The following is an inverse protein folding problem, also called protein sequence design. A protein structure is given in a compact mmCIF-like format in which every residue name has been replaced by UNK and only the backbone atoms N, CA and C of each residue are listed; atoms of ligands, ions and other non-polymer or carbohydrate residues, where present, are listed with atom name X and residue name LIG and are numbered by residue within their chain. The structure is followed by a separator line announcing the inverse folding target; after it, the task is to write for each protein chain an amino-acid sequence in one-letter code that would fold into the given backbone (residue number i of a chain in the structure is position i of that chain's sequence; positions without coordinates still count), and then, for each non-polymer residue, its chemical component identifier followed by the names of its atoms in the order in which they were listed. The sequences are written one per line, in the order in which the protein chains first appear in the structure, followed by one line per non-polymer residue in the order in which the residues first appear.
data_IF_820598623963
#
_entry.id   IF_820598623963
#
_cell.length_a   1.000
_cell.length_b   1.000
_cell.length_c   1.000
_cell.angle_alpha   90.00
_cell.angle_beta   90.00
_cell.angle_gamma   90.00
#
_symmetry.space_group_name_H-M   'P 1'
#
loop_
_entity.id
_entity.type
_entity.pdbx_description
1 polymer ?
#
# COMPACT_ATOMS: atom_id res chain seq x y z
N UNK A 1 15.08 -0.11 -0.52
CA UNK A 1 15.59 0.79 0.27
C UNK A 1 15.59 0.60 1.87
N UNK A 2 15.95 1.27 2.92
CA UNK A 2 15.74 1.02 3.92
C UNK A 2 14.84 2.06 4.61
N UNK A 3 13.48 1.46 5.41
CA UNK A 3 12.67 2.06 5.28
C UNK A 3 13.25 3.47 6.74
N UNK A 4 11.99 4.24 6.77
CA UNK A 4 12.46 5.35 7.63
C UNK A 4 12.33 5.06 9.14
N UNK A 5 12.93 5.24 10.04
CA UNK A 5 13.11 5.12 11.75
C UNK A 5 11.39 4.98 12.33
N UNK A 6 10.92 5.63 11.67
CA UNK A 6 9.11 5.93 12.01
C UNK A 6 8.57 4.51 11.29
N UNK A 7 8.84 4.60 10.25
CA UNK A 7 8.20 2.99 9.52
C UNK A 7 8.79 1.21 10.28
N UNK A 8 9.79 1.77 10.40
CA UNK A 8 10.71 0.80 11.56
C UNK A 8 9.49 0.23 12.59
N UNK A 9 9.61 1.36 13.10
CA UNK A 9 8.63 1.37 14.58
C UNK A 9 7.31 0.91 14.34
N UNK A 10 6.55 1.18 13.04
CA UNK A 10 5.31 0.82 12.89
C UNK A 10 5.17 -0.15 12.41
N UNK A 11 6.55 -1.34 11.85
CA UNK A 11 6.55 -2.90 11.25
C UNK A 11 7.17 -3.71 12.53
N UNK A 12 7.70 -2.75 13.52
CA UNK A 12 7.45 -3.69 14.65
C UNK A 12 6.26 -4.06 15.38
N UNK A 13 5.58 -2.78 15.31
CA UNK A 13 3.93 -2.84 16.11
C UNK A 13 2.93 -3.68 15.43
N UNK A 14 3.30 -3.98 13.90
CA UNK A 14 2.64 -4.77 13.10
C UNK A 14 2.84 -6.26 13.44
N UNK A 15 4.08 -6.51 13.75
CA UNK A 15 4.29 -7.85 13.73
C UNK A 15 3.95 -8.06 15.45
N UNK A 16 3.94 -7.12 16.76
CA UNK A 16 3.47 -7.22 17.91
C UNK A 16 1.89 -7.53 17.65
N UNK A 17 0.80 -7.03 16.55
CA UNK A 17 -0.37 -7.41 16.65
C UNK A 17 -0.53 -8.00 16.16
N UNK A 18 0.09 -8.82 15.09
CA UNK A 18 -0.43 -10.00 14.33
C UNK A 18 0.28 -11.08 14.91
N UNK A 19 1.21 -11.27 15.94
CA UNK A 19 1.92 -12.84 16.49
C UNK A 19 0.66 -13.33 17.34
N UNK A 20 -0.18 -13.49 17.54
CA UNK A 20 -1.97 -13.88 17.82
C UNK A 20 -2.02 -14.45 16.86
N UNK A 21 -1.52 -14.71 15.29
CA UNK A 21 -2.10 -15.74 14.49
C UNK A 21 -1.00 -17.31 14.93
N UNK A 22 -1.20 -18.25 14.41
CA UNK A 22 -1.31 -19.52 14.50
C UNK A 22 0.05 -19.56 13.06
N UNK A 23 1.01 -20.52 12.87
CA UNK A 23 1.40 -20.57 11.81
C UNK A 23 0.20 -21.45 11.02
N UNK A 24 -0.15 -20.93 10.14
CA UNK A 24 -1.13 -21.96 9.36
C UNK A 24 -0.51 -23.40 8.91
N UNK A 25 -1.45 -24.34 9.38
CA UNK A 25 -1.17 -26.09 8.90
C UNK A 25 -1.03 -26.22 8.19
N UNK A 26 -2.27 -25.40 6.83
CA UNK A 26 -2.75 -25.69 5.32
C UNK A 26 -2.58 -24.59 4.84
N UNK A 27 -2.09 -24.60 3.65
CA UNK A 27 -2.16 -23.16 2.68
C UNK A 27 -3.03 -23.64 1.76
N UNK A 28 -3.95 -22.65 1.74
CA UNK A 28 -5.28 -22.23 0.21
C UNK A 28 -4.80 -22.10 -0.65
N UNK A 29 -4.32 -23.41 -1.92
CA UNK A 29 -3.66 -22.85 -2.92
C UNK A 29 -4.31 -23.75 -4.53
N UNK A 30 -4.24 -22.80 -5.10
CA UNK A 30 -4.85 -23.32 -6.06
C UNK A 30 -4.76 -24.67 -6.57
N UNK A 31 -3.54 -24.67 -6.45
CA UNK A 31 -2.63 -26.20 -7.12
C UNK A 31 -1.41 -26.15 -6.64
N UNK A 32 -0.52 -27.23 -6.92
CA UNK A 32 0.56 -27.26 -6.55
C UNK A 32 1.87 -26.68 -7.41
N UNK A 33 1.53 -26.39 -8.43
CA UNK A 33 2.32 -25.14 -9.37
C UNK A 33 2.26 -24.15 -9.46
N UNK A 34 0.85 -23.56 -8.43
CA UNK A 34 0.84 -22.41 -7.70
C UNK A 34 1.49 -21.85 -7.06
N UNK A 35 1.91 -22.75 -5.93
CA UNK A 35 2.35 -23.30 -4.38
C UNK A 35 3.06 -24.46 -4.41
N UNK A 36 4.31 -24.80 -4.76
CA UNK A 36 4.90 -26.28 -4.31
C UNK A 36 4.96 -26.52 -2.86
N UNK A 37 4.66 -28.18 -2.81
CA UNK A 37 4.92 -28.46 -1.32
C UNK A 37 5.88 -28.56 -0.50
N UNK A 38 7.46 -28.08 -1.19
CA UNK A 38 8.34 -28.25 -0.68
C UNK A 38 8.34 -26.46 -0.30
N UNK A 39 8.01 -25.01 -1.08
CA UNK A 39 7.26 -23.93 -0.35
C UNK A 39 6.36 -24.02 0.93
N UNK A 40 5.64 -24.54 0.68
CA UNK A 40 4.43 -24.81 1.82
C UNK A 40 5.20 -25.18 2.88
N UNK A 41 6.06 -26.15 2.70
CA UNK A 41 6.96 -27.04 3.96
C UNK A 41 8.05 -25.73 4.54
N UNK A 42 8.55 -25.30 3.55
CA UNK A 42 9.74 -24.12 4.02
C UNK A 42 8.87 -22.76 4.61
N UNK A 43 7.73 -22.61 3.96
CA UNK A 43 6.69 -21.68 5.18
C UNK A 43 6.38 -21.86 6.44
N UNK A 44 6.10 -22.81 6.61
CA UNK A 44 5.44 -23.52 7.99
C UNK A 44 7.05 -23.84 8.29
N UNK A 45 8.24 -23.67 8.29
CA UNK A 45 9.31 -24.34 9.35
C UNK A 45 10.07 -23.54 9.35
N UNK A 46 9.80 -22.41 8.48
CA UNK A 46 10.60 -20.92 8.70
C UNK A 46 10.19 -19.93 9.71
N UNK A 47 10.61 -19.26 10.78
CA UNK A 47 10.41 -18.74 11.58
C UNK A 47 9.75 -16.98 10.76
N UNK A 48 8.78 -16.45 11.25
CA UNK A 48 8.04 -15.52 10.01
C UNK A 48 8.83 -14.47 9.75
N UNK A 49 9.83 -13.90 10.47
CA UNK A 49 11.17 -12.74 9.95
C UNK A 49 12.27 -13.44 9.38
N UNK A 50 12.72 -14.52 9.53
CA UNK A 50 13.71 -15.17 8.49
C UNK A 50 12.57 -15.51 7.39
N UNK A 51 11.59 -15.42 6.75
CA UNK A 51 11.29 -16.00 5.45
C UNK A 51 11.79 -15.46 4.53
N UNK A 52 12.43 -15.53 3.10
CA UNK A 52 12.90 -14.78 2.80
C UNK A 52 11.63 -14.18 1.84
N UNK A 53 12.23 -13.16 0.69
CA UNK A 53 11.08 -12.22 0.00
C UNK A 53 10.70 -13.00 -1.32
N UNK A 54 11.65 -14.00 -1.93
CA UNK A 54 11.32 -15.01 -2.98
C UNK A 54 10.12 -16.40 -2.78
N UNK A 55 10.02 -16.62 -1.05
CA UNK A 55 8.93 -17.70 -0.78
C UNK A 55 7.86 -16.36 -0.19
N UNK A 56 7.65 -15.11 0.02
CA UNK A 56 6.62 -14.47 0.89
C UNK A 56 5.88 -14.20 -0.69
N UNK A 57 6.99 -13.98 -1.77
CA UNK A 57 6.67 -13.53 -2.84
C UNK A 57 6.14 -14.98 -4.02
N UNK A 58 6.18 -15.63 -3.91
CA UNK A 58 5.35 -17.00 -4.54
C UNK A 58 4.63 -17.35 -3.38
N UNK A 59 3.86 -16.66 -2.36
CA UNK A 59 2.95 -16.92 -1.28
C UNK A 59 1.63 -16.27 -1.77
N UNK A 60 2.21 -14.57 -1.96
CA UNK A 60 1.51 -13.66 -2.22
C UNK A 60 0.76 -14.06 -3.76
N UNK A 61 1.90 -14.45 -4.69
CA UNK A 61 1.51 -14.32 -6.12
C UNK A 61 0.84 -15.72 -6.69
N UNK A 62 0.78 -16.49 -5.97
CA UNK A 62 -0.17 -18.12 -6.06
C UNK A 62 -1.31 -17.22 -6.48
N UNK A 63 -2.04 -17.98 -7.02
CA UNK A 63 -3.75 -17.91 -7.17
C UNK A 63 -4.21 -18.95 -5.88
N UNK A 64 -5.01 -18.34 -5.03
CA UNK A 64 -5.74 -18.97 -3.72
C UNK A 64 -6.79 -18.91 -4.48
N UNK A 65 -7.68 -20.03 -3.57
CA UNK A 65 -9.25 -19.67 -3.73
C UNK A 65 -9.61 -18.68 -3.43
N UNK A 66 -10.99 -18.05 -3.76
CA UNK A 66 -12.03 -17.46 -3.27
C UNK A 66 -12.89 -17.80 -2.46
N UNK A 67 -13.02 -17.65 -1.17
CA UNK A 67 -13.03 -16.35 -0.20
C UNK A 67 -11.44 -16.97 0.36
N UNK A 68 -10.41 -16.28 0.31
CA UNK A 68 -8.87 -16.43 1.51
C UNK A 68 -9.52 -16.96 2.70
N UNK A 69 -8.11 -17.58 3.40
CA UNK A 69 -8.53 -17.85 4.83
C UNK A 69 -8.20 -16.44 5.31
N UNK A 70 -8.80 -15.96 6.20
CA UNK A 70 -8.22 -15.01 6.49
C UNK A 70 -7.16 -14.75 8.02
N UNK A 71 -6.79 -16.08 8.29
CA UNK A 71 -5.58 -16.21 9.59
C UNK A 71 -4.39 -15.79 8.61
N UNK A 72 -4.38 -17.13 7.66
CA UNK A 72 -3.19 -17.72 6.87
C UNK A 72 -2.87 -16.24 6.23
N UNK A 73 -3.44 -15.10 5.94
CA UNK A 73 -2.92 -13.27 5.32
C UNK A 73 -2.62 -12.88 6.91
N UNK A 74 -3.38 -12.61 8.23
CA UNK A 74 -3.14 -11.97 9.09
C UNK A 74 -1.71 -13.10 9.25
N UNK A 75 -1.04 -13.87 9.39
CA UNK A 75 -0.33 -14.31 9.81
C UNK A 75 1.03 -14.16 9.03
N UNK A 76 0.79 -14.00 7.47
CA UNK A 76 2.06 -13.76 6.91
C UNK A 76 2.09 -11.95 6.55
N UNK A 77 0.52 -11.12 6.81
CA UNK A 77 0.99 -9.46 6.83
C UNK A 77 2.12 -8.82 7.32
N UNK A 78 2.80 -8.96 8.59
CA UNK A 78 3.81 -8.43 9.34
C UNK A 78 5.12 -8.64 7.75
N UNK A 79 5.53 -9.72 7.67
CA UNK A 79 6.67 -9.66 6.60
C UNK A 79 6.10 -9.05 4.97
N UNK A 80 4.94 -9.14 4.65
CA UNK A 80 4.81 -8.66 3.40
C UNK A 80 5.02 -7.36 3.59
N UNK A 81 4.22 -6.41 4.85
CA UNK A 81 4.41 -4.82 4.99
C UNK A 81 5.95 -4.73 5.37
N UNK A 82 6.80 -5.71 5.68
CA UNK A 82 8.06 -5.23 5.90
C UNK A 82 8.48 -5.15 4.31
N UNK A 83 8.35 -6.39 3.67
CA UNK A 83 9.12 -6.37 2.45
C UNK A 83 8.14 -4.86 1.36
N UNK A 84 7.47 -4.74 1.42
CA UNK A 84 6.55 -3.20 0.69
C UNK A 84 7.02 -1.82 1.41
N UNK A 85 7.38 -1.97 3.13
CA UNK A 85 7.96 -0.92 3.18
C UNK A 85 9.60 -0.74 2.61
N UNK A 86 10.26 -1.91 2.53
CA UNK A 86 11.78 -2.22 1.58
C UNK A 86 11.87 -1.54 0.51
N UNK A 87 10.34 -1.79 -0.33
CA UNK A 87 10.10 -1.65 -1.60
C UNK A 87 10.79 -2.77 -2.85
N UNK A 88 9.94 -3.94 -1.83
CA UNK A 88 10.70 -4.85 -2.64
C UNK A 88 9.31 -5.54 -3.36
N UNK A 89 9.96 -5.20 -5.05
CA UNK A 89 8.98 -6.09 -5.61
C UNK A 89 8.99 -6.55 -6.82
N UNK A 90 9.79 -7.46 -7.12
CA UNK A 90 10.84 -7.97 -8.01
C UNK A 90 9.53 -8.93 -8.66
N UNK A 91 9.49 -8.48 -10.50
CA UNK A 91 8.09 -9.27 -11.02
C UNK A 91 7.05 -9.18 -10.65
N UNK A 92 6.75 -8.18 -9.84
CA UNK A 92 4.70 -7.92 -9.39
C UNK A 92 4.86 -6.54 -9.82
N UNK A 93 3.59 -6.00 -10.38
CA UNK A 93 3.56 -4.67 -10.74
C UNK A 93 2.91 -4.18 -9.18
N UNK A 94 3.13 -3.25 -8.44
CA UNK A 94 3.12 -2.57 -6.84
C UNK A 94 1.68 -2.52 -6.77
N UNK A 95 0.91 -2.49 -7.42
CA UNK A 95 -0.82 -2.61 -7.34
C UNK A 95 -1.28 -3.83 -6.77
N UNK A 96 -0.73 -4.94 -7.06
CA UNK A 96 -0.96 -6.33 -6.79
C UNK A 96 -0.28 -6.57 -5.34
N UNK A 97 0.70 -5.92 -5.14
CA UNK A 97 1.60 -6.36 -3.86
C UNK A 97 0.70 -6.70 -2.64
N UNK A 98 -0.40 -5.91 -2.61
CA UNK A 98 -1.38 -6.36 -1.35
C UNK A 98 -2.29 -6.72 -1.65
N UNK A 99 -2.78 -7.57 -2.60
CA UNK A 99 -3.58 -8.43 -3.03
C UNK A 99 -4.58 -9.42 -2.47
N UNK A 100 -3.56 -9.92 -1.62
CA UNK A 100 -3.97 -10.91 -0.18
C UNK A 100 -5.07 -10.46 0.72
N UNK A 101 -4.59 -9.30 0.75
CA UNK A 101 -5.73 -8.48 1.68
C UNK A 101 -6.95 -8.04 1.18
N UNK A 102 -6.72 -8.03 0.04
CA UNK A 102 -8.19 -7.63 -0.52
C UNK A 102 -9.25 -8.80 -1.08
N UNK A 103 -8.57 -10.55 -1.27
CA UNK A 103 -9.14 -11.59 -1.58
C UNK A 103 -9.46 -12.28 0.31
N UNK A 104 -8.65 -11.70 1.40
CA UNK A 104 -9.61 -12.34 2.34
C UNK A 104 -11.02 -11.49 2.97
N UNK A 105 -11.57 -12.12 3.76
CA UNK A 105 -12.50 -11.71 4.31
C UNK A 105 -12.12 -10.82 5.71
N UNK A 106 -13.04 -9.45 4.98
CA UNK A 106 -12.91 -8.20 6.25
C UNK A 106 -14.00 -8.11 7.89
N UNK A 107 -14.84 -9.52 7.69
CA UNK A 107 -15.61 -9.16 8.75
C UNK A 107 -14.96 -9.00 10.04
N UNK A 108 -14.03 -10.02 10.28
CA UNK A 108 -13.60 -10.52 11.45
C UNK A 108 -12.45 -9.68 11.85
N UNK A 109 -11.83 -9.06 11.08
CA UNK A 109 -10.93 -8.20 11.64
C UNK A 109 -10.71 -6.93 12.73
N UNK A 110 -9.82 -7.12 13.79
CA UNK A 110 -10.04 -6.05 14.73
C UNK A 110 -9.27 -5.20 14.56
N UNK A 111 -9.72 -3.88 15.75
CA UNK A 111 -9.94 -2.47 15.12
C UNK A 111 -8.80 -1.80 15.58
N UNK A 112 -7.66 -3.26 16.22
CA UNK A 112 -6.20 -2.45 16.45
C UNK A 112 -5.15 -2.82 15.05
N UNK A 113 -6.17 -3.83 14.51
CA UNK A 113 -5.48 -4.33 13.38
C UNK A 113 -5.64 -3.57 12.30
N UNK A 114 -6.86 -3.09 12.06
CA UNK A 114 -7.40 -1.87 10.69
C UNK A 114 -6.38 -0.51 11.17
N UNK A 115 -6.49 -0.02 12.29
CA UNK A 115 -6.11 0.86 13.23
C UNK A 115 -4.53 0.77 12.56
N UNK A 116 -3.87 -0.18 12.89
CA UNK A 116 -2.37 -0.41 12.70
C UNK A 116 -1.81 -0.30 10.81
N UNK A 117 -2.95 -0.86 10.22
CA UNK A 117 -2.87 -0.87 8.83
C UNK A 117 -2.66 0.68 8.41
N UNK A 118 -3.88 1.23 8.58
CA UNK A 118 -4.09 2.72 8.17
C UNK A 118 -3.08 3.69 8.53
N UNK A 119 -1.95 3.34 9.66
CA UNK A 119 -0.84 3.76 10.26
C UNK A 119 0.23 3.97 9.20
N UNK A 120 0.54 2.14 8.81
CA UNK A 120 1.20 1.87 7.81
C UNK A 120 1.01 2.66 6.72
N UNK A 121 -0.30 2.78 6.41
CA UNK A 121 -0.18 2.92 4.61
C UNK A 121 -0.07 4.55 4.62
N UNK A 122 -0.76 5.60 5.51
CA UNK A 122 -0.29 6.58 5.84
C UNK A 122 1.52 7.19 5.65
N UNK A 123 2.00 6.44 6.53
CA UNK A 123 3.69 6.46 6.70
C UNK A 123 4.24 5.93 5.42
N UNK A 124 3.66 5.44 4.72
CA UNK A 124 4.64 4.88 3.58
C UNK A 124 4.04 5.59 2.75
N UNK A 125 3.13 6.43 2.54
CA UNK A 125 3.09 7.46 1.43
C UNK A 125 4.00 8.38 1.91
N UNK A 126 3.62 9.12 3.21
CA UNK A 126 4.92 10.31 3.40
C UNK A 126 6.44 10.00 3.13
N UNK A 127 6.46 8.82 3.77
CA UNK A 127 8.18 8.14 3.27
C UNK A 127 7.99 8.39 1.76
N UNK A 128 6.94 7.80 0.85
CA UNK A 128 7.56 7.89 -0.58
C UNK A 128 7.72 9.24 -1.26
N UNK A 129 6.92 10.25 -1.08
CA UNK A 129 6.94 11.48 -1.23
C UNK A 129 8.05 12.62 -0.88
N UNK A 130 8.48 12.03 0.52
CA UNK A 130 9.94 12.63 1.07
C UNK A 130 10.89 12.74 0.58
N UNK A 131 10.82 11.75 -0.73
CA UNK A 131 12.55 11.64 -1.72
C UNK A 131 12.58 12.63 -2.02
N UNK A 132 13.82 13.08 -3.11
CA UNK A 132 14.04 13.91 -3.84
C UNK A 132 13.52 13.78 -5.26
N UNK A 133 12.25 13.18 -5.33
CA UNK A 133 11.71 12.75 -6.65
C UNK A 133 10.50 13.04 -6.33
N UNK A 134 9.70 13.79 -7.47
CA UNK A 134 8.44 13.57 -7.71
C UNK A 134 7.67 11.64 -7.65
N UNK A 135 6.62 11.33 -7.35
CA UNK A 135 6.09 10.09 -7.25
C UNK A 135 4.65 9.90 -7.77
N UNK A 136 4.65 8.75 -8.68
CA UNK A 136 3.47 8.69 -9.36
C UNK A 136 2.51 7.66 -8.42
N UNK A 137 1.76 8.67 -7.54
CA UNK A 137 0.85 8.20 -6.52
C UNK A 137 0.01 7.38 -6.53
N UNK A 138 -0.53 7.35 -8.34
CA UNK A 138 -1.34 6.68 -8.22
C UNK A 138 -1.77 5.19 -7.89
N UNK A 139 -0.20 4.45 -8.41
CA UNK A 139 -0.02 3.05 -8.11
C UNK A 139 -0.39 2.88 -6.76
N UNK A 140 -0.13 3.93 -6.08
CA UNK A 140 0.63 3.42 -4.69
C UNK A 140 -1.12 3.79 -3.99
N UNK A 141 -1.84 4.75 -4.08
CA UNK A 141 -3.60 4.39 -4.01
C UNK A 141 -4.02 3.28 -4.25
N UNK A 142 -4.41 2.78 -5.78
CA UNK A 142 -4.55 1.60 -6.04
C UNK A 142 -4.01 0.67 -4.68
N UNK A 143 -2.79 0.24 -4.84
CA UNK A 143 -2.60 -0.66 -3.67
C UNK A 143 -3.37 -0.83 -2.75
N UNK A 144 -3.48 0.29 -1.99
CA UNK A 144 -4.25 0.94 -0.93
C UNK A 144 -5.58 0.50 -0.48
N UNK A 145 -6.18 1.17 -1.66
CA UNK A 145 -7.62 1.05 -2.03
C UNK A 145 -8.19 -0.38 -2.04
N UNK A 146 -7.49 -1.16 -2.74
CA UNK A 146 -7.89 -3.02 -3.22
C UNK A 146 -7.63 -3.18 -1.47
N UNK A 147 -6.66 -3.09 -0.91
CA UNK A 147 -6.43 -3.51 0.49
C UNK A 147 -7.89 -2.66 1.42
N UNK A 148 -8.95 -2.47 1.08
CA UNK A 148 -9.68 -1.92 1.85
C UNK A 148 -8.91 -0.59 3.10
N UNK A 149 -8.13 -0.02 2.46
CA UNK A 149 -7.38 1.02 3.36
C UNK A 149 -8.19 2.60 2.78
N UNK A 150 -8.71 3.32 3.97
CA UNK A 150 -9.32 4.61 3.24
C UNK A 150 -8.43 5.34 2.87
N UNK A 151 -8.52 6.23 1.38
CA UNK A 151 -7.75 6.73 0.92
C UNK A 151 -7.57 8.35 1.49
N UNK A 152 -8.86 8.83 2.04
CA UNK A 152 -8.51 10.39 2.33
C UNK A 152 -7.39 10.41 3.57
N UNK A 153 -7.19 10.02 4.49
CA UNK A 153 -5.94 9.88 5.30
C UNK A 153 -4.75 9.73 4.52
N UNK A 154 -4.67 8.57 3.65
CA UNK A 154 -3.26 8.76 2.70
C UNK A 154 -3.10 9.94 2.31
N UNK A 155 -4.19 10.54 1.24
CA UNK A 155 -4.22 11.82 0.84
C UNK A 155 -3.63 12.96 1.88
N UNK A 156 -4.01 13.28 3.42
CA UNK A 156 -4.20 14.17 4.08
C UNK A 156 -2.56 13.74 4.76
N UNK A 157 -1.88 12.55 4.87
CA UNK A 157 -0.60 12.36 4.77
C UNK A 157 0.62 12.94 3.89
N UNK A 158 0.33 13.13 2.83
CA UNK A 158 0.90 13.21 1.32
C UNK A 158 1.17 14.92 1.85
N UNK A 159 -0.08 15.53 1.97
CA UNK A 159 -0.45 17.17 1.57
C UNK A 159 0.27 17.26 2.69
N UNK A 160 0.59 17.07 3.77
CA UNK A 160 0.92 17.14 5.43
C UNK A 160 2.72 17.57 5.31
N UNK A 161 3.10 16.84 3.69
CA UNK A 161 4.72 16.85 4.28
C UNK A 161 4.87 18.39 3.23
N UNK A 162 5.78 19.04 3.76
CA UNK A 162 5.99 19.82 3.45
C UNK A 162 6.99 19.88 2.22
N UNK A 163 6.96 20.86 0.90
CA UNK A 163 8.26 20.36 -0.17
C UNK A 163 7.36 20.61 -1.29
N UNK A 164 8.52 20.50 -2.36
CA UNK A 164 8.02 20.65 -4.14
C UNK A 164 7.75 19.52 -4.12
N UNK A 165 8.74 18.30 -4.18
CA UNK A 165 8.48 16.92 -4.57
C UNK A 165 6.85 16.29 -4.13
N UNK A 166 6.47 16.53 -2.58
CA UNK A 166 5.04 16.39 -2.15
C UNK A 166 4.16 17.03 -3.23
N UNK A 167 3.97 17.99 -2.91
CA UNK A 167 3.48 19.01 -3.92
C UNK A 167 3.00 18.91 -5.17
N UNK A 168 4.21 18.53 -6.34
CA UNK A 168 4.65 18.04 -7.30
C UNK A 168 3.53 16.71 -7.53
N UNK A 169 3.78 15.93 -6.96
CA UNK A 169 3.26 14.43 -7.02
C UNK A 169 1.98 14.41 -6.69
N UNK A 170 1.35 15.50 -5.51
CA UNK A 170 -0.33 15.74 -5.46
C UNK A 170 -0.71 16.73 -7.02
N UNK A 171 0.22 16.99 -7.45
CA UNK A 171 -0.47 17.97 -8.33
C UNK A 171 -0.76 17.46 -9.70
N UNK A 172 0.17 15.91 -9.55
CA UNK A 172 0.47 15.16 -11.07
C UNK A 172 -1.13 14.29 -10.92
N UNK A 173 -0.96 13.57 -9.63
CA UNK A 173 -2.58 12.96 -9.13
C UNK A 173 -3.55 13.89 -9.85
N UNK A 174 -3.35 14.84 -9.49
CA UNK A 174 -5.04 15.74 -9.67
C UNK A 174 -5.40 16.10 -11.43
N UNK A 175 -4.20 16.31 -11.89
CA UNK A 175 -4.16 16.23 -13.32
C UNK A 175 -4.69 15.44 -14.00
N UNK A 176 -4.45 14.23 -13.87
CA UNK A 176 -4.60 12.35 -14.42
C UNK A 176 -6.15 12.65 -13.72
N UNK A 177 -6.54 12.45 -12.51
CA UNK A 177 -7.54 12.63 -12.14
C UNK A 177 -9.09 13.50 -12.71
N UNK A 178 -8.28 14.23 -13.76
CA UNK A 178 -9.84 15.01 -14.26
C UNK A 178 -10.29 14.60 -14.90
N UNK A 179 -11.84 14.39 -15.19
CA UNK A 179 -12.52 14.62 -16.26
C UNK A 179 -11.88 13.77 -17.79
N UNK A 180 -11.60 15.53 -17.94
CA UNK A 180 -11.25 15.56 -19.68
C UNK A 180 -10.06 14.55 -19.69
N UNK A 181 -8.88 14.59 -18.94
CA UNK A 181 -8.17 13.15 -18.91
C UNK A 181 -8.47 12.51 -18.83
N UNK A 182 -9.48 11.46 -18.18
CA UNK A 182 -9.79 10.39 -18.14
C UNK A 182 -10.54 10.22 -19.25
N UNK A 183 -11.39 10.88 -19.43
CA UNK A 183 -12.10 10.80 -20.85
C UNK A 183 -11.34 10.75 -22.35
N UNK A 184 -9.81 11.16 -22.18
CA UNK A 184 -8.75 11.35 -23.58
C UNK A 184 -8.44 9.61 -22.97
N UNK A 185 -8.39 9.13 -21.82
CA UNK A 185 -7.33 8.21 -21.71
C UNK A 185 -7.92 7.06 -22.99
N UNK A 186 -7.12 5.95 -23.65
CA UNK A 186 -7.12 5.22 -24.31
C UNK A 186 -7.62 3.90 -23.85
N UNK A 187 -8.08 3.44 -22.85
CA UNK A 187 -8.34 2.71 -21.63
C UNK A 187 -9.63 2.94 -20.88
N UNK A 188 -10.57 2.41 -20.88
CA UNK A 188 -11.93 2.55 -20.11
C UNK A 188 -11.92 2.70 -18.34
N UNK A 189 -11.65 2.87 -18.04
CA UNK A 189 -11.74 2.68 -16.22
C UNK A 189 -12.54 1.48 -16.00
N UNK A 190 -11.84 0.93 -14.95
CA UNK A 190 -13.08 -0.12 -14.93
C UNK A 190 -13.77 0.07 -13.41
N UNK A 191 -14.86 -0.40 -12.43
CA UNK A 191 -15.23 -0.05 -11.60
C UNK A 191 -14.67 0.63 -10.36
N UNK A 192 -13.47 -0.04 -10.12
CA UNK A 192 -13.10 0.08 -8.80
C UNK A 192 -12.06 1.36 -9.04
N UNK A 193 -11.34 1.68 -10.68
CA UNK A 193 -10.84 3.30 -10.86
C UNK A 193 -12.08 3.92 -10.81
N UNK A 194 -12.81 4.25 -11.21
CA UNK A 194 -13.90 4.97 -11.15
C UNK A 194 -14.32 5.27 -9.70
N UNK A 195 -13.96 4.47 -8.64
CA UNK A 195 -14.57 4.66 -7.47
C UNK A 195 -13.45 5.27 -6.62
N UNK A 196 -12.21 4.53 -6.79
CA UNK A 196 -10.91 5.42 -6.42
C UNK A 196 -11.04 7.38 -7.06
N UNK A 197 -11.46 6.75 -8.43
CA UNK A 197 -10.85 8.14 -8.66
C UNK A 197 -12.16 9.21 -8.21
N UNK A 198 -13.58 9.03 -8.10
CA UNK A 198 -14.43 9.48 -7.27
C UNK A 198 -13.82 10.09 -5.56
N UNK A 199 -13.47 8.99 -4.85
CA UNK A 199 -13.03 8.93 -3.99
C UNK A 199 -11.89 10.81 -3.59
N UNK A 200 -10.71 10.29 -4.77
CA UNK A 200 -9.57 11.07 -4.80
C UNK A 200 -10.29 13.21 -4.90
N UNK A 201 -11.27 12.79 -6.02
CA UNK A 201 -11.84 13.80 -6.80
C UNK A 201 -12.82 14.36 -5.58
N UNK A 202 -13.37 14.30 -4.96
CA UNK A 202 -14.49 14.26 -3.56
C UNK A 202 -13.85 15.18 -2.53
N UNK A 203 -12.31 14.08 -1.97
CA UNK A 203 -11.44 14.69 -0.97
C UNK A 203 -10.91 16.01 -1.79
N UNK A 204 -10.01 16.48 -2.69
CA UNK A 204 -9.88 17.22 -3.27
C UNK A 204 -10.51 18.22 -3.75
N UNK A 205 -11.52 18.24 -3.58
CA UNK A 205 -12.90 19.03 -3.47
C UNK A 205 -12.68 19.97 -2.34
N UNK A 206 -12.95 18.50 -1.31
CA UNK A 206 -13.36 19.59 0.37
C UNK A 206 -11.68 20.21 0.96
N UNK A 207 -10.73 19.94 0.24
CA UNK A 207 -9.01 20.51 0.57
C UNK A 207 -8.75 21.67 -0.29
N UNK A 208 -9.36 21.88 -1.05
CA UNK A 208 -9.34 23.02 -2.05
C UNK A 208 -8.04 24.22 -1.55
N UNK A 209 -8.84 24.72 -0.38
CA UNK A 209 -7.81 25.81 0.12
C UNK A 209 -6.69 25.52 0.52
N UNK A 210 -6.25 23.78 1.19
CA UNK A 210 -4.92 23.58 2.03
C UNK A 210 -4.09 23.67 0.65
N UNK A 211 -5.20 22.78 -0.77
CA UNK A 211 -3.91 22.70 -1.90
C UNK A 211 -3.47 23.89 -2.41
N UNK A 212 -4.32 24.83 -2.44
CA UNK A 212 -3.74 26.26 -2.85
C UNK A 212 -3.01 26.91 -1.98
N UNK A 213 -2.60 26.45 -0.75
CA UNK A 213 -1.74 27.45 0.20
C UNK A 213 -0.31 26.30 0.31
N UNK A 214 -0.67 25.04 -0.12
CA UNK A 214 0.35 24.39 -0.81
C UNK A 214 1.12 24.42 -1.90
N UNK A 215 0.46 24.60 -3.27
CA UNK A 215 0.99 24.96 -4.45
C UNK A 215 1.57 26.03 -4.21
N UNK A 216 1.04 27.43 -3.74
CA UNK A 216 1.54 28.60 -3.63
C UNK A 216 2.82 28.78 -2.65
N UNK A 217 3.31 27.80 -1.92
CA UNK A 217 4.46 27.52 -0.72
C UNK A 217 5.63 26.83 -1.37
N UNK A 218 4.72 25.85 -2.55
CA UNK A 218 6.20 25.56 -3.51
C UNK A 218 6.47 26.14 -4.63
N UNK A 219 5.86 26.65 -5.11
CA UNK A 219 5.82 28.28 -6.08
C UNK A 219 7.21 29.11 -5.45
N UNK A 220 6.37 29.87 -4.68
CA UNK A 220 7.38 30.79 -3.79
C UNK A 220 8.89 30.32 -3.26
N UNK A 221 8.49 29.30 -2.59
CA UNK A 221 10.02 28.71 -1.95
C UNK A 221 10.71 27.42 -2.92
N UNK A 222 10.90 27.13 -4.05
CA UNK A 222 11.55 26.54 -4.78
C UNK A 222 12.88 25.40 -4.43
N UNK A 223 13.92 26.20 -3.66
CA UNK A 223 15.06 26.16 -3.18
C UNK A 223 15.06 26.33 -1.80
N UNK A 224 14.78 25.96 -0.60
CA UNK A 224 14.86 25.81 0.68
C UNK A 224 15.33 23.92 0.74
N UNK A 225 16.10 23.45 0.55
CA UNK A 225 16.59 21.80 0.68
C UNK A 225 17.55 21.91 0.89
N UNK A 226 17.66 21.55 2.49
CA UNK A 226 18.97 21.38 2.61
C UNK A 226 20.45 21.16 1.85
N UNK A 227 21.50 21.71 2.12
CA UNK A 227 22.60 21.23 1.56
C UNK A 227 23.09 19.79 1.91
#
# INVERSE_FOLDING_TARGET
MQPSPAMQALIEQVYHIFRRYPVPQQFVVCCEYCLSQQEQKALRNTSLRAIPYSLINAWNSSPGPDPQNSDEVRYFLPRLLEFVAQRQFDNIHEVFSLRRINLASKENWREDERAILQRFACQYMADWVSGDEAVELQYMLEMFSRADIALSPLLDAVISVPGYQPTVSMACLLWHNREENIQNSRFEQDDDDKAITAQINAWAFNNQSILKERARQAIENPLKQPE
#
